data_IF_887469677782
#
_entry.id   IF_887469677782
#
_cell.length_a   1.000
_cell.length_b   1.000
_cell.length_c   1.000
_cell.angle_alpha   90.00
_cell.angle_beta   90.00
_cell.angle_gamma   90.00
#
_symmetry.space_group_name_H-M   'P 1'
#
loop_
_entity.id
_entity.type
_entity.pdbx_description
1 polymer ?
#
# COMPACT_ATOMS: atom_id res chain seq x y z
N UNK A 1 -3.76 1.78 16.40
CA UNK A 1 -2.53 2.63 15.06
C UNK A 1 -3.31 3.74 14.99
N UNK A 2 -2.93 5.25 14.87
CA UNK A 2 -3.75 6.58 14.87
C UNK A 2 -4.62 6.72 13.79
N UNK A 3 -5.77 7.02 13.78
CA UNK A 3 -6.55 7.30 12.49
C UNK A 3 -5.90 8.29 11.53
N UNK A 4 -4.84 9.04 12.42
CA UNK A 4 -4.33 10.66 11.95
C UNK A 4 -3.02 10.34 10.41
N UNK A 5 -3.04 8.77 10.35
CA UNK A 5 -1.96 7.74 9.36
C UNK A 5 -2.40 7.85 7.87
N UNK A 6 -3.48 7.47 7.73
CA UNK A 6 -4.17 6.97 6.39
C UNK A 6 -4.24 8.04 5.60
N UNK A 7 -4.79 9.14 5.71
CA UNK A 7 -4.92 10.54 4.98
C UNK A 7 -3.93 11.09 4.62
N UNK A 8 -2.52 10.89 5.03
CA UNK A 8 -1.57 11.74 4.75
C UNK A 8 -0.60 10.85 3.75
N UNK A 9 -0.68 9.18 4.21
CA UNK A 9 0.30 8.30 3.37
C UNK A 9 -1.18 8.01 1.85
N UNK A 10 -2.12 8.21 1.69
CA UNK A 10 -3.04 8.19 0.30
C UNK A 10 -2.51 9.53 -0.83
N UNK A 11 -2.46 10.78 0.11
CA UNK A 11 -2.22 11.75 -0.51
C UNK A 11 -0.37 11.88 -0.66
N UNK A 12 0.33 11.31 -0.24
CA UNK A 12 2.00 10.79 -0.56
C UNK A 12 1.50 9.98 -2.12
N UNK A 13 1.02 9.00 -2.00
CA UNK A 13 0.69 7.93 -3.03
C UNK A 13 -0.18 8.39 -4.49
N UNK A 14 -1.03 9.43 -4.17
CA UNK A 14 -1.19 9.95 -5.12
C UNK A 14 -0.47 11.13 -5.57
N UNK A 15 0.22 12.37 -4.85
CA UNK A 15 1.16 12.86 -5.44
C UNK A 15 2.29 12.36 -6.10
N UNK A 16 2.28 11.06 -5.99
CA UNK A 16 3.30 10.27 -6.90
C UNK A 16 2.84 9.29 -7.90
N UNK A 17 1.79 9.87 -7.90
CA UNK A 17 0.46 9.45 -9.05
C UNK A 17 0.84 7.50 -9.15
N UNK A 18 0.68 6.89 -8.16
CA UNK A 18 0.84 5.74 -7.85
C UNK A 18 -1.12 5.39 -7.67
N UNK A 19 -1.44 6.40 -7.41
CA UNK A 19 -3.35 6.91 -6.90
C UNK A 19 -3.73 7.69 -8.10
N UNK A 20 -5.03 7.13 -8.45
CA UNK A 20 -5.94 8.30 -9.26
C UNK A 20 -6.43 8.50 -8.15
N UNK A 21 -7.70 9.88 -8.17
CA UNK A 21 -9.04 9.76 -7.55
C UNK A 21 -9.67 10.34 -8.34
N UNK A 22 -11.06 9.54 -7.68
CA UNK A 22 -12.49 10.79 -8.07
C UNK A 22 -13.60 11.27 -6.81
N UNK A 23 -13.62 12.43 -7.37
CA UNK A 23 -14.72 13.06 -5.84
C UNK A 23 -16.14 12.22 -6.63
N UNK A 24 -16.99 11.35 -5.35
CA UNK A 24 -18.37 11.05 -5.87
C UNK A 24 -19.16 11.92 -5.12
N UNK A 25 -20.29 12.64 -5.43
CA UNK A 25 -21.17 13.63 -4.88
C UNK A 25 -21.98 11.95 -4.09
N UNK A 26 -22.45 12.23 -2.84
CA UNK A 26 -23.04 11.52 -1.81
C UNK A 26 -24.61 12.45 -2.60
N UNK A 27 -25.54 11.23 -2.11
CA UNK A 27 -26.93 11.53 -2.27
C UNK A 27 -27.50 12.35 -0.72
N UNK A 28 -26.53 12.19 0.38
CA UNK A 28 -26.93 12.66 1.77
C UNK A 28 -26.06 13.24 2.42
N UNK A 29 -25.19 13.56 1.96
CA UNK A 29 -24.12 13.64 2.68
C UNK A 29 -22.59 15.11 2.03
N UNK A 30 -21.53 14.88 2.67
CA UNK A 30 -20.37 15.07 1.61
C UNK A 30 -19.95 14.36 0.43
N UNK A 31 -19.03 14.95 -0.17
CA UNK A 31 -18.51 14.54 -1.07
C UNK A 31 -17.51 13.62 -0.61
N UNK A 32 -17.19 12.17 -1.44
CA UNK A 32 -16.45 10.85 -0.97
C UNK A 32 -15.41 10.72 -2.09
N UNK A 33 -13.63 11.06 -1.99
CA UNK A 33 -12.92 10.88 -2.38
C UNK A 33 -12.61 9.47 -2.59
N UNK A 34 -13.06 8.79 -3.68
CA UNK A 34 -12.34 7.22 -4.01
C UNK A 34 -10.98 6.90 -4.97
N UNK A 35 -10.18 5.90 -4.39
CA UNK A 35 -8.73 5.93 -5.08
C UNK A 35 -8.69 4.33 -5.68
N UNK A 36 -8.06 4.71 -6.44
CA UNK A 36 -7.64 3.46 -7.92
C UNK A 36 -6.43 3.30 -7.82
N UNK A 37 -5.54 2.09 -7.97
CA UNK A 37 -4.25 2.25 -8.14
C UNK A 37 -4.32 2.42 -10.07
N UNK A 38 -3.25 3.31 -9.77
CA UNK A 38 -3.04 3.67 -11.68
C UNK A 38 -1.90 2.34 -12.10
N UNK A 39 -1.49 2.46 -13.49
CA UNK A 39 -1.04 1.16 -13.95
C UNK A 39 0.44 1.64 -13.52
N UNK A 40 1.21 2.37 -12.99
CA UNK A 40 2.45 2.33 -12.70
C UNK A 40 2.24 2.41 -10.91
N UNK A 41 0.92 2.85 -10.59
CA UNK A 41 0.90 2.11 -9.01
C UNK A 41 0.49 0.86 -9.16
N UNK A 42 0.09 0.29 -9.93
CA UNK A 42 -0.13 -1.75 -9.69
C UNK A 42 1.33 -2.64 -9.85
N UNK A 43 2.69 -1.41 -11.31
CA UNK A 43 3.42 -1.88 -11.27
C UNK A 43 4.33 -1.94 -9.76
N UNK A 44 4.00 -0.77 -9.28
CA UNK A 44 5.00 -0.63 -8.11
C UNK A 44 4.36 -1.19 -7.19
N UNK A 45 3.30 -1.78 -6.42
CA UNK A 45 2.64 -2.75 -5.66
C UNK A 45 3.36 -4.45 -5.86
N UNK A 46 3.41 -4.69 -7.05
CA UNK A 46 3.87 -5.77 -7.59
C UNK A 46 5.31 -5.92 -6.73
N UNK A 47 6.16 -4.91 -7.69
CA UNK A 47 7.70 -4.77 -7.02
C UNK A 47 7.50 -4.54 -5.64
N UNK A 48 7.01 -3.94 -4.54
CA UNK A 48 6.97 -4.03 -3.16
C UNK A 48 6.48 -5.53 -2.74
N UNK A 49 5.76 -5.92 -2.94
CA UNK A 49 5.09 -7.68 -2.89
C UNK A 49 6.09 -8.49 -3.16
N UNK A 50 6.64 -8.38 -3.88
CA UNK A 50 7.98 -9.30 -4.33
C UNK A 50 9.45 -9.07 -3.56
N UNK A 51 9.23 -7.94 -2.98
CA UNK A 51 10.81 -7.22 -2.49
C UNK A 51 10.12 -7.91 -0.70
N UNK A 52 9.01 -7.32 -0.21
CA UNK A 52 8.67 -8.03 0.76
C UNK A 52 8.86 -9.18 0.87
N UNK A 53 7.97 -10.62 -0.31
CA UNK A 53 8.35 -11.70 -0.35
C UNK A 53 9.82 -12.63 0.04
N UNK A 54 10.40 -11.67 -0.98
CA UNK A 54 12.15 -12.35 -0.69
C UNK A 54 12.31 -11.95 0.72
N UNK A 55 12.09 -10.73 1.37
CA UNK A 55 12.88 -10.44 2.72
C UNK A 55 11.77 -11.38 3.60
N UNK A 56 11.17 -11.60 3.75
CA UNK A 56 10.66 -12.60 4.64
C UNK A 56 10.63 -14.01 4.41
N UNK A 57 10.91 -14.47 2.66
CA UNK A 57 11.65 -15.65 3.16
C UNK A 57 13.49 -15.97 3.55
N UNK A 58 13.85 -14.80 3.34
CA UNK A 58 15.12 -14.91 3.76
C UNK A 58 15.78 -14.77 5.76
N UNK A 59 14.58 -13.93 6.31
CA UNK A 59 13.91 -14.10 7.52
C UNK A 59 13.50 -15.48 8.38
N UNK A 60 12.78 -16.27 7.35
CA UNK A 60 12.27 -17.38 7.91
C UNK A 60 13.43 -18.40 7.68
N UNK A 61 14.43 -18.05 6.78
CA UNK A 61 15.38 -19.28 6.62
C UNK A 61 16.47 -18.81 7.54
N UNK A 62 16.58 -17.64 8.18
CA UNK A 62 17.74 -17.81 9.11
C UNK A 62 17.54 -17.88 10.64
N UNK A 63 15.49 -17.70 10.65
CA UNK A 63 14.95 -18.16 12.14
C UNK A 63 14.87 -20.22 11.77
N UNK A 64 15.09 -20.16 10.80
CA UNK A 64 14.90 -21.68 10.67
C UNK A 64 15.95 -22.76 11.16
N UNK A 65 17.14 -21.78 10.95
CA UNK A 65 18.75 -22.22 10.92
C UNK A 65 18.79 -22.57 12.60
N UNK A 66 18.20 -20.99 13.06
CA UNK A 66 18.88 -21.57 14.62
C UNK A 66 17.95 -22.47 15.32
N UNK A 67 16.54 -22.85 14.85
CA UNK A 67 16.10 -24.49 15.50
C UNK A 67 16.56 -25.71 15.45
N UNK A 68 17.57 -26.05 14.71
CA UNK A 68 18.34 -27.11 14.16
C UNK A 68 19.59 -27.51 15.17
N UNK A 69 20.17 -26.24 15.91
CA UNK A 69 21.31 -26.67 16.42
C UNK A 69 21.12 -26.54 18.32
#
# INVERSE_FOLDING_TARGET
>A
MTEGSVYPALTRLESSGLLASRLVRSTSGPARKYYLLTAVGQAEAFRALKAWTTLTTNVDYILKTRSCS
#
